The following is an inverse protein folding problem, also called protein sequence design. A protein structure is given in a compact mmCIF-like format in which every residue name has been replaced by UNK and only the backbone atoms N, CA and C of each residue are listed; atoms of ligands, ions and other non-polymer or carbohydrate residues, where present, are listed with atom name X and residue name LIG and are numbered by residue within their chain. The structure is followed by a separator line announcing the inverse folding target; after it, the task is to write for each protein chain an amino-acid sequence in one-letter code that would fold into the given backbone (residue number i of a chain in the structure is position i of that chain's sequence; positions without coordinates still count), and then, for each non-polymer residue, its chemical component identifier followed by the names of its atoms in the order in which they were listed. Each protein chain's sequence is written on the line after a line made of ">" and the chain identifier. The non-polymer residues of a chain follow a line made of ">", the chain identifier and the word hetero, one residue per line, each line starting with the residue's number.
data_IF_730641884098
#
_entry.id   IF_730641884098
#
_cell.length_a   1.000
_cell.length_b   1.000
_cell.length_c   1.000
_cell.angle_alpha   90.00
_cell.angle_beta   90.00
_cell.angle_gamma   90.00
#
_symmetry.space_group_name_H-M   'P 1'
#
loop_
_entity.id
_entity.type
_entity.pdbx_description
1 polymer ?
#
# COMPACT_ATOMS: atom_id res chain seq x y z
N UNK A 1 -15.62 -64.45 13.43
CA UNK A 1 -15.29 -63.29 14.41
C UNK A 1 -14.24 -62.36 13.64
N UNK A 2 -13.48 -62.41 13.17
CA UNK A 2 -12.56 -61.98 12.42
C UNK A 2 -13.00 -60.98 11.22
N UNK A 3 -14.12 -61.59 10.66
CA UNK A 3 -14.90 -60.73 9.74
C UNK A 3 -15.09 -59.55 10.10
N UNK A 4 -15.64 -60.26 10.92
CA UNK A 4 -17.20 -58.81 11.74
C UNK A 4 -16.17 -57.50 12.31
N UNK A 5 -14.95 -57.94 13.22
CA UNK A 5 -13.92 -56.67 13.62
C UNK A 5 -13.56 -55.87 12.37
N UNK A 6 -13.55 -57.07 11.34
CA UNK A 6 -12.40 -55.60 9.98
C UNK A 6 -13.96 -55.10 9.40
N UNK A 7 -15.51 -55.39 9.19
CA UNK A 7 -16.46 -54.69 9.09
C UNK A 7 -16.76 -53.70 9.89
N UNK A 8 -16.31 -53.88 11.28
CA UNK A 8 -16.89 -52.60 12.18
C UNK A 8 -15.61 -51.56 11.57
N UNK A 9 -14.46 -51.95 12.11
CA UNK A 9 -13.64 -51.06 11.80
C UNK A 9 -13.49 -50.37 10.56
N UNK A 10 -14.01 -50.81 9.18
CA UNK A 10 -14.12 -50.17 8.40
C UNK A 10 -14.98 -49.12 7.75
N UNK A 11 -16.21 -49.68 8.77
CA UNK A 11 -17.12 -48.89 9.09
C UNK A 11 -16.84 -47.49 9.74
N UNK A 12 -16.21 -47.84 10.66
CA UNK A 12 -16.08 -46.53 11.62
C UNK A 12 -14.76 -45.71 10.63
N UNK A 13 -14.21 -46.94 10.29
CA UNK A 13 -13.16 -45.44 9.39
C UNK A 13 -13.77 -45.08 8.40
N UNK A 14 -14.91 -45.47 7.21
CA UNK A 14 -15.76 -44.56 6.60
C UNK A 14 -16.68 -43.66 7.48
N UNK A 15 -17.22 -43.91 8.88
CA UNK A 15 -18.23 -42.98 9.44
C UNK A 15 -17.04 -41.76 9.46
N UNK A 16 -15.54 -41.37 10.10
CA UNK A 16 -14.75 -41.06 10.28
C UNK A 16 -14.05 -39.93 9.58
N UNK A 17 -14.24 -40.36 8.11
CA UNK A 17 -13.70 -39.86 7.06
C UNK A 17 -14.87 -38.95 6.43
N UNK A 18 -16.30 -39.49 6.29
CA UNK A 18 -17.52 -38.79 6.19
C UNK A 18 -17.66 -37.60 7.29
N UNK A 19 -17.12 -37.83 8.38
CA UNK A 19 -18.00 -36.90 9.76
C UNK A 19 -16.76 -35.86 9.30
N UNK A 20 -15.17 -36.49 9.10
CA UNK A 20 -13.85 -34.82 8.88
C UNK A 20 -14.46 -34.58 7.67
N UNK A 21 -14.84 -34.83 6.50
CA UNK A 21 -15.25 -34.19 5.33
C UNK A 21 -16.78 -33.26 4.83
N UNK A 22 -17.74 -33.89 6.33
CA UNK A 22 -18.83 -33.12 6.43
C UNK A 22 -18.97 -32.00 7.45
N UNK A 23 -17.59 -32.19 8.76
CA UNK A 23 -17.96 -31.10 9.79
C UNK A 23 -16.18 -30.58 9.59
N UNK A 24 -15.47 -31.22 8.62
CA UNK A 24 -14.33 -30.81 8.79
C UNK A 24 -14.27 -29.44 7.33
N UNK A 25 -15.28 -29.20 6.58
CA UNK A 25 -15.49 -28.03 5.55
C UNK A 25 -16.07 -26.82 6.22
N UNK A 26 -16.21 -27.21 7.77
CA UNK A 26 -16.83 -26.09 8.29
C UNK A 26 -16.02 -24.98 8.61
N UNK A 27 -16.36 -23.97 7.64
CA UNK A 27 -15.58 -22.80 8.01
C UNK A 27 -14.01 -22.57 6.79
N UNK A 28 -14.40 -22.18 5.82
CA UNK A 28 -12.81 -21.78 5.16
C UNK A 28 -12.13 -20.64 6.25
N UNK A 29 -11.49 -21.47 7.08
CA UNK A 29 -10.42 -20.80 7.77
C UNK A 29 -10.12 -18.96 7.24
N UNK A 30 -10.75 -18.47 7.74
CA UNK A 30 -10.65 -17.19 7.35
C UNK A 30 -9.42 -16.73 8.10
N UNK A 31 -8.39 -16.51 6.96
CA UNK A 31 -6.94 -16.44 7.13
C UNK A 31 -6.81 -15.08 7.83
N UNK A 32 -6.38 -14.96 9.06
CA UNK A 32 -6.36 -14.18 9.70
C UNK A 32 -4.81 -13.45 9.47
N UNK A 33 -4.81 -12.14 9.06
CA UNK A 33 -3.43 -11.24 8.09
C UNK A 33 -2.42 -11.68 9.42
N UNK A 34 -2.27 -11.86 10.45
CA UNK A 34 -1.44 -12.68 11.25
C UNK A 34 -0.68 -13.87 10.73
N UNK A 35 -1.81 -14.57 10.03
CA UNK A 35 -1.05 -15.47 9.72
C UNK A 35 -0.24 -15.56 8.31
N UNK A 36 0.07 -14.47 7.98
CA UNK A 36 1.05 -13.73 6.86
C UNK A 36 2.23 -13.44 7.00
N UNK A 37 2.47 -12.88 8.76
CA UNK A 37 3.95 -12.66 9.03
C UNK A 37 4.38 -13.26 9.53
N UNK A 38 5.71 -13.64 9.25
CA UNK A 38 6.20 -14.85 10.63
C UNK A 38 6.91 -13.99 11.40
N UNK A 39 7.71 -13.13 11.37
CA UNK A 39 8.41 -12.26 12.14
C UNK A 39 8.67 -10.57 11.93
N UNK A 40 8.92 -9.59 12.59
CA UNK A 40 9.65 -8.02 12.75
C UNK A 40 10.67 -8.56 13.07
N UNK A 41 11.91 -8.45 12.46
CA UNK A 41 13.26 -8.24 12.86
C UNK A 41 13.69 -7.14 12.84
N UNK A 42 14.34 -6.79 13.73
CA UNK A 42 15.25 -5.02 13.67
C UNK A 42 16.68 -5.36 13.50
N UNK A 43 16.99 -4.47 12.49
CA UNK A 43 18.27 -4.43 12.06
C UNK A 43 18.98 -3.28 11.69
N UNK A 44 20.08 -2.77 12.88
CA UNK A 44 20.23 -1.22 12.60
C UNK A 44 19.57 -0.14 12.77
N UNK A 45 18.36 -0.56 13.62
CA UNK A 45 17.31 0.12 14.02
C UNK A 45 16.08 0.03 12.93
N UNK A 46 16.31 -0.73 12.18
CA UNK A 46 15.34 -1.09 10.97
C UNK A 46 14.08 -2.19 11.14
N UNK A 47 13.12 -1.91 11.42
CA UNK A 47 12.17 -2.89 11.34
C UNK A 47 11.99 -3.39 10.19
N UNK A 48 12.22 -4.70 9.86
CA UNK A 48 11.58 -5.69 8.59
C UNK A 48 11.08 -6.87 8.81
N UNK A 49 9.50 -6.46 8.03
CA UNK A 49 8.74 -7.47 8.19
C UNK A 49 9.33 -9.02 7.38
N UNK A 50 9.15 -9.95 7.96
CA UNK A 50 9.54 -11.19 7.35
C UNK A 50 8.31 -12.01 7.02
N UNK A 51 7.64 -12.41 5.60
CA UNK A 51 6.01 -13.40 5.33
C UNK A 51 6.93 -14.86 5.36
N UNK A 52 6.30 -15.14 5.99
CA UNK A 52 5.81 -16.98 5.78
C UNK A 52 6.09 -17.68 4.09
N UNK A 53 6.14 -16.47 2.99
CA UNK A 53 6.53 -16.72 1.70
C UNK A 53 8.04 -16.53 1.19
N UNK A 54 8.43 -15.48 2.27
CA UNK A 54 10.09 -15.43 2.51
C UNK A 54 10.30 -14.02 1.81
N UNK A 55 9.04 -13.20 1.79
CA UNK A 55 9.29 -11.81 1.33
C UNK A 55 9.90 -10.73 2.76
N UNK A 56 10.49 -9.87 2.30
CA UNK A 56 10.67 -8.57 3.03
C UNK A 56 10.66 -7.48 2.61
N UNK A 57 9.88 -7.03 4.02
CA UNK A 57 9.23 -5.79 4.31
C UNK A 57 9.95 -4.53 4.73
N UNK A 58 10.10 -3.32 4.61
CA UNK A 58 10.25 -2.28 5.14
C UNK A 58 10.03 -1.28 4.94
N UNK A 59 9.30 -0.86 6.16
CA UNK A 59 8.34 0.63 6.14
C UNK A 59 9.04 2.05 6.45
N UNK A 60 9.03 2.89 5.78
CA UNK A 60 9.16 4.59 6.33
C UNK A 60 8.53 5.28 6.34
N UNK A 61 8.37 5.85 7.50
CA UNK A 61 7.40 7.14 7.48
C UNK A 61 7.77 8.22 7.08
N UNK A 62 7.65 9.10 6.22
CA UNK A 62 8.16 10.03 5.56
C UNK A 62 6.97 11.04 6.03
N UNK A 63 7.37 12.79 5.54
CA UNK A 63 6.50 13.60 5.21
C UNK A 63 5.32 13.75 3.91
N UNK A 64 4.39 14.09 4.00
CA UNK A 64 3.77 13.82 2.72
C UNK A 64 4.59 14.90 1.54
N UNK A 65 5.22 14.16 0.07
CA UNK A 65 5.71 14.78 -0.60
C UNK A 65 4.75 15.88 -1.26
N UNK A 66 3.40 15.77 -1.02
CA UNK A 66 2.20 15.94 -1.88
C UNK A 66 2.29 17.90 -1.87
N UNK A 67 2.09 17.69 -0.06
CA UNK A 67 2.31 18.95 0.73
C UNK A 67 3.52 19.96 0.37
N UNK A 68 4.86 19.69 0.14
CA UNK A 68 5.67 20.37 -0.37
C UNK A 68 5.62 20.62 -2.12
N UNK A 69 5.34 19.65 -2.79
CA UNK A 69 5.21 20.05 -4.45
C UNK A 69 3.72 20.95 -4.98
N UNK A 70 2.78 20.68 -3.74
CA UNK A 70 1.53 21.18 -4.29
C UNK A 70 0.98 22.57 -4.90
N UNK A 71 2.48 23.33 -4.68
CA UNK A 71 1.92 24.57 -5.01
C UNK A 71 2.96 25.20 -6.22
N UNK A 72 3.29 24.21 -6.72
CA UNK A 72 4.44 24.17 -8.14
C UNK A 72 4.42 23.31 -9.00
N UNK A 73 3.92 23.48 -9.90
CA UNK A 73 3.56 22.50 -11.29
C UNK A 73 4.79 21.39 -11.76
N UNK A 74 5.76 22.29 -11.85
CA UNK A 74 7.46 22.41 -12.30
C UNK A 74 7.67 21.43 -11.37
N UNK A 75 7.74 21.44 -9.80
CA UNK A 75 7.95 20.53 -8.30
C UNK A 75 7.16 19.32 -8.48
N UNK A 76 5.87 19.10 -9.34
CA UNK A 76 5.52 17.91 -9.67
C UNK A 76 5.59 17.27 -9.94
N UNK A 77 6.11 17.93 -11.44
CA UNK A 77 6.96 16.79 -12.47
C UNK A 77 8.47 16.21 -11.45
N UNK A 78 8.98 16.99 -10.78
CA UNK A 78 10.38 16.36 -10.12
C UNK A 78 10.04 15.55 -8.93
N UNK A 79 8.69 15.24 -8.38
CA UNK A 79 8.27 14.43 -7.42
C UNK A 79 8.05 13.23 -8.37
N UNK A 80 7.51 13.14 -9.41
CA UNK A 80 6.86 11.84 -10.36
C UNK A 80 8.32 11.39 -10.65
N UNK A 81 9.25 12.16 -10.53
CA UNK A 81 10.99 11.66 -11.40
C UNK A 81 11.63 11.19 -10.48
N UNK A 82 11.75 11.36 -9.40
CA UNK A 82 12.05 11.06 -8.02
C UNK A 82 11.21 9.83 -7.97
N UNK A 83 10.08 9.06 -7.93
CA UNK A 83 9.45 8.13 -7.58
C UNK A 83 9.87 7.22 -8.85
N UNK A 84 10.22 7.65 -10.18
CA UNK A 84 10.41 6.67 -11.28
C UNK A 84 11.76 5.74 -11.02
N UNK A 85 12.78 7.44 -10.38
CA UNK A 85 14.01 6.62 -9.92
C UNK A 85 13.89 6.12 -8.93
N UNK A 86 13.24 6.36 -7.78
CA UNK A 86 13.08 5.47 -6.68
C UNK A 86 12.67 3.65 -7.12
N UNK A 87 11.89 3.92 -8.12
CA UNK A 87 11.58 2.33 -8.98
C UNK A 87 12.72 1.75 -9.45
N UNK A 88 13.60 2.36 -10.37
CA UNK A 88 14.53 2.21 -10.95
C UNK A 88 15.76 1.85 -10.11
N UNK A 89 16.31 2.51 -8.57
CA UNK A 89 16.86 1.79 -7.72
C UNK A 89 16.66 0.68 -7.20
N UNK A 90 15.22 0.00 -6.97
CA UNK A 90 14.85 -0.94 -6.54
C UNK A 90 14.90 -2.18 -7.74
N UNK A 91 14.30 -1.98 -8.51
CA UNK A 91 14.30 -3.11 -9.76
C UNK A 91 13.80 -4.32 -9.45
N UNK A 92 13.61 -4.82 -10.59
CA UNK A 92 12.85 -6.03 -10.93
C UNK A 92 13.09 -6.91 -9.35
N UNK A 93 11.50 -7.60 -8.99
CA UNK A 93 10.88 -8.49 -8.13
C UNK A 93 11.11 -7.50 -6.77
N UNK A 94 10.55 -6.43 -6.65
CA UNK A 94 10.39 -5.52 -5.92
C UNK A 94 9.10 -4.83 -6.14
N UNK A 95 8.15 -4.07 -4.94
CA UNK A 95 7.03 -3.68 -5.15
C UNK A 95 7.40 -2.12 -3.90
N UNK A 96 7.06 -1.20 -4.56
CA UNK A 96 6.59 -0.15 -3.80
C UNK A 96 5.70 0.72 -2.99
N UNK A 97 4.91 0.89 -1.93
CA UNK A 97 3.83 0.75 -2.24
C UNK A 97 3.81 2.02 -0.95
N UNK A 98 3.54 3.17 -1.65
CA UNK A 98 2.91 5.08 -0.57
C UNK A 98 1.43 4.83 -0.48
N UNK A 99 1.43 4.92 0.55
CA UNK A 99 0.27 4.81 1.34
C UNK A 99 0.15 6.34 2.45
N UNK A 100 -0.91 7.03 2.12
CA UNK A 100 -1.23 8.69 2.49
C UNK A 100 -2.73 8.37 3.32
N UNK A 101 -2.64 8.51 4.79
CA UNK A 101 -3.16 8.13 5.61
C UNK A 101 -4.37 9.30 6.18
N UNK A 102 -4.70 9.89 5.99
CA UNK A 102 -5.83 10.93 6.41
C UNK A 102 -6.73 10.34 7.77
N UNK A 103 -6.65 11.39 8.67
CA UNK A 103 -7.59 10.70 10.39
C UNK A 103 -8.24 12.14 10.49
N UNK A 104 -9.63 11.99 10.55
CA UNK A 104 -10.13 13.38 11.27
C UNK A 104 -9.97 13.17 13.08
N UNK A 105 -9.04 13.99 13.62
CA UNK A 105 -8.93 14.52 15.08
C UNK A 105 -9.33 15.74 15.69
N UNK A 106 -9.67 15.70 16.60
CA UNK A 106 -10.24 17.24 17.34
C UNK A 106 -8.85 17.91 17.89
N UNK A 107 -8.72 19.15 17.51
CA UNK A 107 -7.49 19.12 17.81
C UNK A 107 -7.59 19.65 19.65
N UNK A 108 -6.46 19.39 20.09
CA UNK A 108 -5.91 19.02 21.92
C UNK A 108 -4.92 20.02 22.24
N UNK A 109 -4.76 20.78 22.98
CA UNK A 109 -3.76 21.41 23.22
C UNK A 109 -3.01 20.74 24.25
N UNK A 110 -1.54 20.06 23.34
CA UNK A 110 -0.66 18.92 24.84
C UNK A 110 -0.02 19.95 25.59
N UNK A 111 -0.41 20.37 26.94
CA UNK A 111 0.06 20.50 27.85
C UNK A 111 1.35 21.48 27.52
N UNK A 112 1.66 22.28 27.08
CA UNK A 112 2.08 23.35 27.21
C UNK A 112 1.99 24.52 27.82
N UNK A 113 3.40 24.21 28.92
CA UNK A 113 3.13 24.77 30.43
C UNK A 113 3.59 26.74 30.26
N UNK A 114 4.22 27.23 29.02
CA UNK A 114 4.63 28.43 28.61
C UNK A 114 4.62 28.67 27.46
N UNK A 115 2.75 29.42 27.42
CA UNK A 115 2.45 30.15 25.80
C UNK A 115 2.65 31.75 25.94
N UNK A 116 3.14 32.09 25.32
CA UNK A 116 3.31 33.30 24.70
C UNK A 116 1.33 34.12 25.07
N UNK A 117 0.90 35.02 25.06
CA UNK A 117 -0.34 35.58 25.10
C UNK A 117 -1.32 35.18 24.07
N UNK A 118 -0.89 35.11 23.12
CA UNK A 118 -0.92 35.49 21.41
C UNK A 118 -1.36 33.65 21.22
N UNK A 119 -0.16 32.90 21.48
CA UNK A 119 0.03 31.27 21.41
C UNK A 119 -1.48 30.55 22.19
N UNK A 120 -1.63 30.95 23.56
CA UNK A 120 -2.83 30.67 24.24
C UNK A 120 -3.93 30.94 23.83
N UNK A 121 -4.11 32.49 23.47
CA UNK A 121 -5.45 32.80 22.65
C UNK A 121 -5.44 31.81 21.50
N UNK A 122 -4.55 31.42 20.46
CA UNK A 122 -4.87 30.77 19.17
C UNK A 122 -5.09 29.80 19.77
N UNK A 123 -4.54 28.52 20.74
CA UNK A 123 -5.30 27.30 21.23
C UNK A 123 -6.48 27.23 21.78
N UNK A 124 -6.68 27.98 22.46
CA UNK A 124 -8.22 28.00 23.45
C UNK A 124 -9.10 28.29 22.16
N UNK A 125 -8.83 28.80 20.98
CA UNK A 125 -9.92 29.11 19.73
C UNK A 125 -9.54 27.88 19.11
N UNK A 126 -8.67 27.24 18.94
CA UNK A 126 -8.47 26.00 18.02
C UNK A 126 -9.18 24.48 19.17
N UNK A 127 -8.81 24.74 20.00
CA UNK A 127 -9.14 23.89 21.11
C UNK A 127 -10.71 22.96 20.75
N UNK A 128 -10.40 21.44 20.65
CA UNK A 128 -11.78 21.08 20.09
C UNK A 128 -12.05 20.93 18.80
N UNK A 129 -11.57 21.89 17.69
CA UNK A 129 -12.03 22.13 16.59
C UNK A 129 -11.51 20.67 15.80
N UNK A 130 -12.41 20.09 14.78
CA UNK A 130 -12.14 19.27 13.67
C UNK A 130 -10.51 19.63 12.93
N UNK A 131 -9.77 18.97 12.72
CA UNK A 131 -8.44 18.83 11.55
C UNK A 131 -8.62 17.84 11.13
N UNK A 132 -7.88 17.64 9.94
CA UNK A 132 -7.74 16.43 9.23
C UNK A 132 -6.12 16.33 9.40
N UNK A 133 -5.62 14.93 10.19
CA UNK A 133 -3.99 14.70 10.28
C UNK A 133 -3.29 13.93 9.07
N UNK A 134 -2.21 14.09 8.46
CA UNK A 134 -1.96 13.66 7.64
C UNK A 134 -1.01 12.89 7.93
N UNK A 135 -0.47 11.64 7.43
CA UNK A 135 0.62 10.86 7.98
C UNK A 135 0.65 9.53 6.49
N UNK A 136 2.14 9.90 5.81
CA UNK A 136 2.46 9.39 4.86
C UNK A 136 3.41 8.45 5.47
N UNK A 137 3.25 6.74 4.87
CA UNK A 137 4.10 6.05 4.63
C UNK A 137 4.87 5.04 3.57
N UNK A 138 6.18 4.59 3.44
CA UNK A 138 6.60 4.45 2.00
C UNK A 138 7.28 2.86 2.34
N UNK A 139 6.07 1.37 2.05
CA UNK A 139 7.06 0.25 1.98
C UNK A 139 7.11 -0.34 0.94
N UNK A 140 8.42 -0.64 1.28
CA UNK A 140 9.20 -1.56 0.54
C UNK A 140 9.75 -2.53 0.53
N UNK A 141 8.81 -4.04 -0.48
CA UNK A 141 8.50 -5.55 -0.10
C UNK A 141 9.57 -5.78 -1.59
N UNK A 142 10.48 -6.45 -1.20
CA UNK A 142 11.00 -7.44 -1.74
C UNK A 142 10.00 -8.74 -1.83
N UNK A 143 9.79 -8.93 -3.64
CA UNK A 143 9.06 -10.56 -3.51
C UNK A 143 10.06 -11.61 -3.85
N UNK A 144 9.53 -12.77 -2.76
CA UNK A 144 9.87 -14.06 -3.44
C UNK A 144 9.23 -14.98 -4.21
N UNK A 145 10.16 -15.18 -5.20
CA UNK A 145 9.53 -16.59 -5.79
C UNK A 145 8.53 -17.48 -4.61
N UNK A 146 7.31 -17.75 -4.83
CA UNK A 146 6.65 -18.81 -3.50
C UNK A 146 7.74 -20.02 -3.50
N UNK A 147 8.24 -20.57 -2.84
CA UNK A 147 8.84 -21.84 -2.12
C UNK A 147 7.76 -22.43 -1.33
N UNK A 148 7.69 -23.43 -1.36
CA UNK A 148 6.79 -24.57 -0.55
C UNK A 148 7.69 -24.72 0.73
N UNK A 149 9.36 -24.22 0.80
CA UNK A 149 9.84 -23.72 2.06
C UNK A 149 10.47 -22.85 2.18
N UNK A 150 10.19 -22.41 3.26
CA UNK A 150 10.95 -21.11 4.12
C UNK A 150 12.43 -21.40 3.54
N UNK A 151 13.14 -20.48 2.68
CA UNK A 151 14.72 -20.67 2.22
C UNK A 151 15.01 -18.98 2.71
N UNK A 152 15.60 -18.78 3.50
CA UNK A 152 16.84 -18.06 3.65
C UNK A 152 17.41 -17.27 2.93
N UNK A 153 17.46 -16.60 2.51
CA UNK A 153 18.63 -16.59 1.43
C UNK A 153 19.34 -14.89 1.81
N UNK A 154 20.50 -15.12 2.10
CA UNK A 154 21.80 -14.09 3.04
C UNK A 154 21.57 -13.40 1.96
N UNK A 155 21.96 -13.47 0.47
CA UNK A 155 22.32 -12.72 -0.70
C UNK A 155 21.17 -11.69 -1.11
N UNK A 156 20.16 -12.26 -0.97
CA UNK A 156 18.34 -11.31 -0.98
C UNK A 156 18.37 -10.25 0.16
N UNK A 157 19.11 -11.51 0.62
CA UNK A 157 18.71 -9.94 2.43
C UNK A 157 19.22 -9.07 2.32
N UNK A 158 20.93 -9.04 2.16
CA UNK A 158 21.82 -7.94 2.02
C UNK A 158 21.98 -6.95 0.95
N UNK A 159 20.93 -7.69 -0.30
CA UNK A 159 20.53 -6.23 -1.31
C UNK A 159 19.16 -5.78 -1.16
N UNK A 160 18.54 -6.60 -0.40
CA UNK A 160 17.57 -6.03 0.23
C UNK A 160 17.66 -4.26 1.50
N UNK A 161 18.65 -5.08 1.96
CA UNK A 161 18.89 -3.74 2.88
C UNK A 161 19.46 -2.44 2.50
N UNK A 162 20.55 -2.84 1.19
CA UNK A 162 21.24 -1.86 0.54
C UNK A 162 20.32 -0.80 -0.35
N UNK A 163 19.28 -1.79 -1.24
CA UNK A 163 18.40 -0.95 -1.76
C UNK A 163 17.38 -0.61 -0.86
N UNK A 164 16.90 -0.65 0.06
CA UNK A 164 16.47 0.15 1.00
C UNK A 164 16.85 1.31 1.84
N UNK A 165 18.15 1.15 1.90
CA UNK A 165 18.99 2.28 2.32
C UNK A 165 19.48 3.49 1.28
N UNK A 166 19.49 2.73 0.07
CA UNK A 166 19.58 3.84 -1.10
C UNK A 166 18.52 4.26 -1.80
N UNK A 167 17.46 3.58 -1.02
CA UNK A 167 16.30 4.44 -1.35
C UNK A 167 16.18 5.82 -0.67
N UNK A 168 16.51 5.37 0.81
CA UNK A 168 16.64 6.72 1.98
C UNK A 168 16.97 7.90 1.70
N UNK A 169 18.33 7.30 1.31
CA UNK A 169 19.39 8.46 0.74
C UNK A 169 18.41 9.21 -0.16
N UNK A 170 18.20 8.86 -1.31
CA UNK A 170 17.38 9.21 -2.23
C UNK A 170 16.54 10.44 -1.83
N UNK A 171 15.49 10.17 -0.90
CA UNK A 171 14.62 10.65 -0.49
C UNK A 171 14.83 11.71 0.38
N UNK A 172 16.65 11.36 0.89
CA UNK A 172 16.97 12.58 1.94
C UNK A 172 17.59 13.71 1.13
N UNK A 173 18.10 13.31 -0.62
CA UNK A 173 18.60 14.29 -1.04
C UNK A 173 17.51 14.90 -1.54
N UNK A 174 16.50 14.55 -2.14
CA UNK A 174 15.25 15.05 -2.37
C UNK A 174 14.73 16.06 -1.94
N UNK A 175 15.11 16.06 -0.72
CA UNK A 175 14.37 17.07 0.72
C UNK A 175 13.18 16.61 1.34
N UNK A 176 13.15 15.53 1.16
CA UNK A 176 12.50 15.02 2.00
C UNK A 176 12.76 14.30 3.18
N UNK A 177 11.80 14.43 4.09
CA UNK A 177 12.39 13.98 5.36
C UNK A 177 11.67 12.75 5.84
N UNK A 178 12.48 11.75 6.18
CA UNK A 178 12.17 9.78 5.90
C UNK A 178 12.92 9.07 7.13
N UNK A 179 12.17 8.62 7.71
CA UNK A 179 12.81 7.33 8.47
C UNK A 179 12.24 6.04 8.59
N UNK A 180 13.00 5.53 8.81
CA UNK A 180 12.58 3.63 9.03
C UNK A 180 11.82 3.72 10.13
N UNK A 181 11.04 2.52 10.33
CA UNK A 181 10.25 2.44 11.44
C UNK A 181 11.14 1.20 12.10
N UNK A 182 11.18 1.28 13.25
CA UNK A 182 12.14 0.46 13.93
C UNK A 182 10.93 -0.72 14.22
N UNK A 183 11.06 -1.96 15.06
CA UNK A 183 10.32 -2.88 15.49
C UNK A 183 9.43 -3.28 16.04
N UNK A 184 9.41 -2.15 17.09
CA UNK A 184 7.96 -2.01 17.50
C UNK A 184 6.94 -0.83 16.59
N UNK A 185 7.26 -0.49 15.99
CA UNK A 185 6.76 0.85 15.87
C UNK A 185 5.90 0.37 14.21
N UNK A 186 6.98 -0.62 13.80
CA UNK A 186 6.63 -1.51 12.74
C UNK A 186 5.50 -2.29 12.97
N UNK A 187 5.39 -2.79 14.27
CA UNK A 187 3.87 -3.61 14.43
C UNK A 187 3.13 -3.15 15.18
N UNK A 188 3.04 -1.98 15.37
CA UNK A 188 2.16 -0.43 15.29
C UNK A 188 1.22 -0.18 14.00
N UNK A 189 2.10 -0.20 13.29
CA UNK A 189 2.08 0.34 12.16
C UNK A 189 0.82 -0.85 11.36
N UNK A 190 1.36 -2.48 11.55
CA UNK A 190 0.44 -3.32 11.18
C UNK A 190 -1.08 -3.37 11.67
N UNK A 191 -0.44 -3.19 12.82
CA UNK A 191 -2.21 -3.46 13.38
C UNK A 191 -3.10 -2.27 13.26
N UNK A 192 -2.34 -1.03 13.65
CA UNK A 192 -3.34 -0.12 12.85
C UNK A 192 -3.95 -0.04 11.58
N UNK A 193 -3.06 -0.77 10.49
CA UNK A 193 -3.49 -0.88 9.41
C UNK A 193 -3.99 -1.60 9.23
N UNK A 194 -4.27 -2.89 9.67
CA UNK A 194 -5.29 -4.13 9.46
C UNK A 194 -6.48 -3.91 10.53
N UNK A 195 -6.51 -2.61 11.71
CA UNK A 195 -7.97 -2.40 12.48
C UNK A 195 -8.08 -1.04 11.93
N UNK A 196 -7.84 -0.62 10.80
CA UNK A 196 -8.01 0.89 10.01
C UNK A 196 -8.05 1.99 11.01
N UNK A 197 -7.41 1.85 12.14
CA UNK A 197 -7.56 2.76 13.03
C UNK A 197 -6.18 3.06 13.63
N UNK A 198 -6.09 4.76 12.91
CA UNK A 198 -4.94 5.50 13.26
C UNK A 198 -4.98 6.77 14.03
N UNK A 199 -6.37 6.64 14.48
CA UNK A 199 -6.61 7.42 15.68
C UNK A 199 -6.30 7.34 17.42
N UNK A 200 -6.79 6.12 17.35
CA UNK A 200 -6.64 5.58 19.03
C UNK A 200 -4.94 5.33 19.55
N UNK A 201 -3.98 5.54 20.63
CA UNK A 201 -3.26 5.42 20.99
C UNK A 201 -3.05 3.89 20.91
N UNK A 202 -3.68 2.90 21.75
CA UNK A 202 -3.21 1.75 21.33
C UNK A 202 -4.25 1.26 20.47
N UNK A 203 -4.12 0.57 19.73
CA UNK A 203 -4.72 -0.67 18.70
C UNK A 203 -4.23 -1.96 19.54
N UNK A 204 -5.17 -2.63 18.74
CA UNK A 204 -4.76 -4.23 18.70
C UNK A 204 -5.50 -4.70 17.24
N UNK A 205 -5.32 -5.59 17.00
CA UNK A 205 -6.05 -6.57 15.70
C UNK A 205 -7.50 -7.07 16.12
N UNK A 206 -8.30 -6.63 15.16
CA UNK A 206 -9.89 -6.88 15.19
C UNK A 206 -9.76 -8.11 14.17
N UNK A 207 -11.13 -8.70 14.09
CA UNK A 207 -11.54 -9.51 13.27
C UNK A 207 -12.71 -8.77 12.44
N UNK A 208 -12.44 -9.61 11.38
CA UNK A 208 -12.98 -8.96 9.85
C UNK A 208 -14.46 -9.73 9.71
N UNK A 209 -15.13 -9.11 8.93
CA UNK A 209 -16.58 -9.39 8.95
C UNK A 209 -16.49 -8.61 7.52
N UNK A 210 -17.11 -9.40 6.70
CA UNK A 210 -17.08 -9.24 4.93
C UNK A 210 -18.58 -9.35 4.61
N UNK A 211 -18.97 -8.30 4.32
CA UNK A 211 -20.53 -7.96 3.70
C UNK A 211 -20.23 -7.54 1.88
N UNK A 212 -21.80 -7.82 1.57
CA UNK A 212 -21.59 -7.05 -0.07
C UNK A 212 -20.88 -5.75 -0.54
N UNK A 213 -20.87 -5.23 0.59
CA UNK A 213 -20.54 -3.28 0.35
C UNK A 213 -19.17 -3.00 1.59
N UNK A 214 -19.11 -3.73 2.18
CA UNK A 214 -18.39 -3.26 3.39
C UNK A 214 -17.62 -4.00 3.78
N UNK A 215 -16.03 -3.98 4.36
CA UNK A 215 -15.32 -4.61 5.37
C UNK A 215 -15.88 -4.33 6.67
N UNK A 216 -16.22 -5.32 7.64
CA UNK A 216 -16.39 -4.26 9.36
C UNK A 216 -15.14 -4.67 9.76
N UNK A 217 -14.48 -4.12 10.30
CA UNK A 217 -12.62 -4.21 11.15
C UNK A 217 -13.19 -3.72 13.12
N UNK A 218 -13.44 -4.48 13.61
CA UNK A 218 -14.29 -4.21 15.08
C UNK A 218 -15.37 -3.18 14.80
N UNK A 219 -15.27 -2.36 15.29
CA UNK A 219 -16.84 -1.57 15.73
C UNK A 219 -16.49 -0.14 14.08
N UNK A 220 -16.03 -0.73 13.41
CA UNK A 220 -15.56 0.26 12.28
C UNK A 220 -16.03 -0.54 11.01
N UNK A 221 -16.29 0.18 10.18
CA UNK A 221 -16.74 -0.03 8.28
C UNK A 221 -15.81 0.49 7.62
N UNK A 222 -15.08 -0.59 6.93
CA UNK A 222 -14.55 0.09 5.69
C UNK A 222 -15.28 -0.33 4.40
N UNK A 223 -15.17 0.67 3.17
CA UNK A 223 -15.34 0.62 2.16
C UNK A 223 -13.75 1.05 1.15
N UNK A 224 -13.50 0.29 0.40
CA UNK A 224 -12.47 -0.43 -0.16
C UNK A 224 -12.76 0.20 -2.02
N UNK A 225 -12.49 1.19 -2.85
CA UNK A 225 -12.48 1.70 -3.93
C UNK A 225 -10.97 1.44 -4.34
N UNK A 226 -11.13 0.71 -5.52
CA UNK A 226 -10.36 0.58 -6.55
C UNK A 226 -10.18 1.28 -8.02
N UNK A 227 -9.20 1.87 -8.40
CA UNK A 227 -9.16 2.04 -9.54
C UNK A 227 -8.68 1.57 -10.45
N UNK A 228 -9.29 0.54 -11.35
CA UNK A 228 -8.55 -0.41 -12.03
C UNK A 228 -8.32 -0.32 -13.61
N UNK A 229 -9.42 0.45 -14.23
CA UNK A 229 -9.15 1.28 -15.35
C UNK A 229 -8.93 2.71 -15.23
N UNK A 230 -7.74 3.53 -16.18
CA UNK A 230 -7.83 5.00 -16.45
C UNK A 230 -8.98 5.64 -16.36
N UNK A 231 -9.41 4.78 -17.60
CA UNK A 231 -10.92 5.17 -18.11
C UNK A 231 -12.55 4.99 -16.84
N UNK A 232 -11.87 4.55 -15.95
CA UNK A 232 -13.08 4.41 -15.12
C UNK A 232 -13.45 5.73 -14.16
N UNK A 233 -12.08 6.82 -14.47
CA UNK A 233 -12.33 8.09 -13.91
C UNK A 233 -12.05 9.22 -14.62
N UNK A 234 -12.97 10.44 -14.44
CA UNK A 234 -12.77 11.48 -15.19
C UNK A 234 -11.19 12.20 -14.39
N UNK A 235 -10.17 11.63 -14.87
CA UNK A 235 -8.95 12.01 -14.74
C UNK A 235 -8.97 14.08 -14.80
N UNK A 236 -8.64 15.03 -14.28
CA UNK A 236 -8.34 16.10 -15.16
C UNK A 236 -6.83 16.18 -15.65
N UNK A 237 -7.19 16.71 -16.80
CA UNK A 237 -6.21 16.52 -18.17
C UNK A 237 -4.79 17.35 -17.64
N UNK A 238 -5.07 18.39 -16.40
CA UNK A 238 -4.13 19.29 -15.94
C UNK A 238 -4.32 19.29 -14.43
N UNK A 239 -3.53 19.52 -13.63
CA UNK A 239 -3.04 19.69 -12.03
C UNK A 239 -3.60 21.40 -11.98
N UNK A 240 -4.54 21.54 -11.31
CA UNK A 240 -4.51 23.05 -11.12
C UNK A 240 -4.00 22.88 -9.62
N UNK A 241 -2.89 23.57 -9.22
CA UNK A 241 -2.26 23.89 -7.83
C UNK A 241 -2.97 24.72 -7.26
N UNK A 242 -3.80 25.71 -7.87
CA UNK A 242 -4.51 26.89 -7.21
C UNK A 242 -5.69 26.74 -7.71
N UNK A 243 -6.53 26.87 -6.37
CA UNK A 243 -8.13 27.52 -6.80
C UNK A 243 -8.57 28.86 -6.46
N UNK A 244 -9.36 29.81 -7.48
CA UNK A 244 -9.61 30.83 -7.03
C UNK A 244 -10.61 31.09 -5.80
N UNK A 245 -10.46 31.18 -5.06
CA UNK A 245 -11.99 31.82 -3.97
C UNK A 245 -12.32 32.86 -4.39
N UNK A 246 -13.56 32.75 -5.02
CA UNK A 246 -14.62 33.89 -5.26
C UNK A 246 -14.79 35.34 -4.48
N UNK A 247 -14.90 34.65 -3.57
CA UNK A 247 -15.13 35.81 -2.47
C UNK A 247 -14.10 37.09 -2.33
N UNK A 248 -12.88 36.86 -2.22
CA UNK A 248 -11.67 37.70 -3.03
C UNK A 248 -11.03 37.98 -4.27
N UNK A 249 -11.56 37.23 -5.05
CA UNK A 249 -10.34 36.91 -5.83
C UNK A 249 -8.90 36.55 -5.94
N UNK A 250 -8.89 35.49 -4.38
CA UNK A 250 -7.77 35.55 -4.22
C UNK A 250 -7.15 34.21 -4.56
N UNK A 251 -6.28 33.71 -5.39
CA UNK A 251 -5.96 32.05 -5.37
C UNK A 251 -5.05 31.46 -4.33
N UNK A 252 -5.67 30.41 -3.91
CA UNK A 252 -5.16 29.79 -2.85
C UNK A 252 -4.18 28.50 -3.21
N UNK A 253 -3.47 28.28 -2.71
CA UNK A 253 -2.99 26.33 -3.05
C UNK A 253 -4.16 25.37 -2.60
N UNK A 254 -4.31 24.87 -3.57
CA UNK A 254 -4.64 23.43 -3.42
C UNK A 254 -4.06 22.34 -3.50
N UNK A 255 -4.24 21.54 -2.06
CA UNK A 255 -3.36 19.86 -2.54
C UNK A 255 -4.73 18.72 -3.17
N UNK A 256 -4.13 18.22 -4.48
CA UNK A 256 -5.34 17.78 -4.55
C UNK A 256 -5.41 16.27 -3.64
N UNK A 257 -4.83 16.37 -2.56
CA UNK A 257 -5.41 15.10 -2.06
C UNK A 257 -5.94 15.53 -0.67
N UNK A 258 -6.26 16.54 -0.95
CA UNK A 258 -7.52 17.60 -0.28
C UNK A 258 -8.81 16.89 -0.23
N UNK A 259 -8.92 16.80 -1.72
CA UNK A 259 -10.15 15.62 -2.11
C UNK A 259 -10.34 14.93 -1.45
N UNK A 260 -9.38 13.73 -1.16
CA UNK A 260 -9.75 12.61 -0.70
C UNK A 260 -10.30 12.67 1.06
N UNK A 261 -9.55 13.99 1.54
CA UNK A 261 -10.41 14.58 2.80
C UNK A 261 -11.13 14.62 3.02
N UNK A 262 -12.45 15.04 1.57
CA UNK A 262 -13.67 15.81 1.99
C UNK A 262 -14.17 14.68 1.44
N UNK A 263 -14.45 13.46 1.74
CA UNK A 263 -15.10 12.30 1.85
C UNK A 263 -15.99 12.45 3.03
N UNK A 264 -17.34 12.73 2.74
CA UNK A 264 -18.28 13.35 4.22
C UNK A 264 -18.51 11.86 4.98
N UNK A 265 -18.37 11.97 5.97
CA UNK A 265 -18.67 11.30 6.97
C UNK A 265 -17.67 9.79 7.52
N UNK A 266 -16.45 10.02 6.72
CA UNK A 266 -15.33 9.16 6.78
C UNK A 266 -14.24 9.64 7.72
N UNK A 267 -13.69 8.87 8.96
CA UNK A 267 -12.89 9.21 10.12
C UNK A 267 -11.38 9.05 9.80
N UNK A 268 -11.63 8.47 8.54
CA UNK A 268 -10.12 8.02 8.17
C UNK A 268 -10.19 7.28 6.82
N UNK A 269 -9.55 7.84 5.89
CA UNK A 269 -9.06 7.52 4.62
C UNK A 269 -7.54 7.33 4.32
N UNK A 270 -8.08 6.39 3.59
CA UNK A 270 -6.51 5.64 3.23
C UNK A 270 -6.19 5.76 1.89
N UNK A 271 -5.41 6.30 1.03
CA UNK A 271 -5.21 6.83 0.00
C UNK A 271 -3.86 5.37 -0.74
N UNK A 272 -4.06 4.68 -0.94
CA UNK A 272 -3.02 3.56 -1.23
C UNK A 272 -2.01 3.58 -3.10
N UNK A 273 -0.84 3.75 -2.82
CA UNK A 273 -0.93 3.59 -4.53
C UNK A 273 0.74 2.86 -4.40
N UNK A 274 0.68 2.03 -5.55
CA UNK A 274 1.33 0.61 -5.51
C UNK A 274 2.30 0.60 -6.60
N UNK A 275 3.13 0.68 -6.90
CA UNK A 275 4.58 0.17 -8.27
C UNK A 275 5.05 -0.86 -7.78
N UNK A 276 4.68 -2.03 -9.20
CA UNK A 276 5.35 -3.27 -8.92
C UNK A 276 6.49 -3.01 -9.95
N UNK A 277 7.99 -3.84 -9.91
CA UNK A 277 8.66 -3.51 -11.08
C UNK A 277 8.84 -5.54 -11.64
N UNK A 278 7.97 -5.52 -12.32
CA UNK A 278 7.97 -6.78 -12.64
C UNK A 278 9.16 -7.19 -13.37
N UNK A 279 9.18 -8.89 -13.51
CA UNK A 279 10.48 -9.10 -14.37
C UNK A 279 10.32 -8.77 -16.44
N UNK A 280 11.12 -8.15 -16.73
CA UNK A 280 10.78 -7.27 -17.93
C UNK A 280 10.46 -7.80 -18.98
N UNK A 281 12.00 -8.96 -19.02
CA UNK A 281 11.71 -10.40 -19.99
C UNK A 281 10.77 -10.77 -20.13
N UNK A 282 10.02 -11.41 -19.08
CA UNK A 282 8.68 -12.10 -18.56
C UNK A 282 7.02 -10.97 -19.48
N UNK A 283 7.50 -9.49 -18.99
CA UNK A 283 6.40 -8.48 -19.52
C UNK A 283 6.67 -8.77 -20.83
N UNK A 284 7.85 -8.66 -21.58
CA UNK A 284 8.03 -8.23 -23.13
C UNK A 284 7.18 -9.97 -23.51
N UNK A 285 7.50 -11.03 -23.69
CA UNK A 285 7.46 -12.55 -24.23
C UNK A 285 5.73 -12.40 -23.99
N UNK A 286 5.06 -11.64 -23.00
CA UNK A 286 3.76 -11.80 -22.73
C UNK A 286 2.65 -10.84 -23.34
N UNK A 287 3.50 -9.31 -23.84
CA UNK A 287 3.30 -8.50 -24.70
C UNK A 287 3.01 -9.51 -26.37
N UNK A 288 4.83 -9.78 -26.88
CA UNK A 288 4.62 -10.67 -27.73
C UNK A 288 3.87 -11.71 -28.03
N UNK A 289 3.24 -12.30 -26.92
CA UNK A 289 1.97 -13.78 -26.90
C UNK A 289 0.73 -12.73 -27.35
N UNK A 290 0.61 -11.63 -26.39
CA UNK A 290 -0.69 -10.48 -27.10
C UNK A 290 -0.53 -10.23 -28.21
N UNK A 291 0.18 -9.69 -28.83
CA UNK A 291 0.32 -8.94 -29.80
C UNK A 291 0.29 -10.15 -31.15
N UNK A 292 1.05 -11.23 -31.16
CA UNK A 292 0.23 -12.48 -31.81
C UNK A 292 -0.89 -12.91 -31.60
N UNK A 293 -1.46 -13.12 -30.80
CA UNK A 293 -2.84 -13.26 -31.01
C UNK A 293 -3.68 -12.28 -31.44
N UNK A 294 -3.70 -11.14 -31.30
CA UNK A 294 -4.39 -10.15 -31.75
C UNK A 294 -3.79 -10.02 -33.41
N UNK A 295 -2.77 -10.11 -34.23
CA UNK A 295 -2.30 -10.13 -34.99
C UNK A 295 -3.38 -11.45 -35.91
N UNK A 296 -3.22 -12.45 -35.28
CA UNK A 296 -3.98 -13.70 -35.97
C UNK A 296 -5.25 -13.67 -36.20
N UNK A 297 -5.94 -12.31 -35.84
CA UNK A 297 -7.48 -12.30 -35.82
C UNK A 297 -7.49 -11.00 -36.28
N UNK A 298 -7.33 -10.82 -37.62
CA UNK A 298 -6.90 -9.12 -38.03
C UNK A 298 -8.98 -8.77 -37.98
N UNK A 299 -9.14 -7.59 -37.46
CA UNK A 299 -9.97 -6.79 -36.99
C UNK A 299 -9.31 -5.27 -37.16
N UNK A 300 -10.25 -4.11 -37.36
CA UNK A 300 -9.90 -2.82 -36.59
C UNK A 300 -9.62 -2.95 -35.41
N UNK A 301 -10.06 -3.26 -34.38
CA UNK A 301 -9.66 -3.33 -32.79
C UNK A 301 -8.68 -3.87 -32.54
N UNK A 302 -8.58 -5.05 -33.23
CA UNK A 302 -6.86 -6.00 -32.99
C UNK A 302 -5.96 -4.74 -33.58
N UNK A 303 -6.36 -4.65 -34.83
CA UNK A 303 -5.14 -3.96 -35.36
C UNK A 303 -4.27 -2.50 -34.79
N UNK A 304 -5.41 -1.70 -33.96
CA UNK A 304 -5.03 -0.74 -32.93
C UNK A 304 -4.83 -1.55 -31.92
N UNK A 305 -4.85 -2.39 -31.26
CA UNK A 305 -4.30 -3.03 -29.65
C UNK A 305 -2.59 -3.14 -29.84
N UNK A 306 -2.75 -3.87 -31.77
CA UNK A 306 -1.59 -4.32 -31.93
C UNK A 306 -0.23 -3.31 -32.14
N UNK A 307 -0.78 -1.96 -32.36
CA UNK A 307 0.16 -0.55 -32.55
C UNK A 307 0.53 0.06 -30.96
N UNK A 308 -0.52 -0.47 -30.24
CA UNK A 308 -0.71 0.37 -28.62
C UNK A 308 0.47 -0.97 -27.97
N UNK A 309 0.46 -1.96 -28.09
CA UNK A 309 1.06 -2.81 -27.83
C UNK A 309 2.73 -2.57 -28.24
N UNK A 310 2.88 -2.94 -29.52
CA UNK A 310 4.65 -1.87 -30.18
C UNK A 310 4.76 -1.02 -29.36
N UNK A 311 4.31 0.38 -29.42
CA UNK A 311 4.40 1.92 -28.21
C UNK A 311 5.13 1.35 -27.35
N UNK A 312 4.12 0.32 -26.37
CA UNK A 312 4.35 0.15 -24.93
C UNK A 312 5.77 -0.38 -24.99
N UNK A 313 5.96 -1.75 -26.23
CA UNK A 313 7.09 -2.46 -25.66
C UNK A 313 8.93 -1.54 -26.62
N UNK A 314 8.31 -0.79 -27.48
CA UNK A 314 9.25 0.55 -27.56
C UNK A 314 9.51 1.21 -26.91
N UNK A 315 8.65 1.59 -25.65
CA UNK A 315 8.94 2.43 -24.44
C UNK A 315 9.87 1.73 -23.41
N UNK A 316 9.67 0.48 -23.79
CA UNK A 316 10.06 -0.56 -22.34
C UNK A 316 11.40 -0.94 -22.96
N UNK A 317 11.64 -0.84 -24.06
CA UNK A 317 13.05 -1.02 -24.42
C UNK A 317 13.94 0.29 -24.46
N UNK A 318 13.34 1.18 -24.68
CA UNK A 318 14.03 2.74 -24.40
C UNK A 318 14.61 2.61 -23.15
N UNK A 319 14.15 2.31 -21.68
CA UNK A 319 14.29 2.22 -20.79
C UNK A 319 15.36 0.99 -20.43
N UNK A 320 15.94 0.04 -21.36
CA UNK A 320 16.76 -0.58 -21.18
C UNK A 320 17.96 -1.30 -21.70
N UNK A 321 18.17 -0.09 -22.46
CA UNK A 321 19.58 0.00 -23.43
C UNK A 321 20.51 1.26 -22.53
N UNK A 322 20.39 1.40 -21.70
CA UNK A 322 22.18 2.17 -20.54
C UNK A 322 22.50 0.85 -19.89
#
# INVERSE_FOLDING_TARGET
>A
MTLYIILIFSAICVGMAISVKAFGTGGKRKRIFQDIYFSIEEVDGIGVLYTKTGEYSAVLKMENPVQKYSANIEAYYEFTHLFAALAQTLGEGYAMHKQDVFVRKAFKEENATNHEFLSESYFRYFNGRPFTDSVCYLTITQENKKSRLMSFDNKKWRDFLVKIRKVHDQLRDAGVKSRFLGKTEASEYVDRFFSMNFRDKVVSMTNFKVDDETIGMGDRRCKVYSLVDVDCANLPSVIRPYANIEVNNTSMPVDLVSIVDSVPGADCVVFNQMVFVPNQKRELALLDKKKNRHASMPNPSNLMAVEDIKRVQEVCLLYTSD
#
